data_IF_756930471139
#
_entry.id   IF_756930471139
#
_cell.length_a   1.000
_cell.length_b   1.000
_cell.length_c   1.000
_cell.angle_alpha   90.00
_cell.angle_beta   90.00
_cell.angle_gamma   90.00
#
_symmetry.space_group_name_H-M   'P 1'
#
loop_
_entity.id
_entity.type
_entity.pdbx_description
1 polymer ?
#
# COMPACT_ATOMS: atom_id res chain seq x y z
N UNK A 1 -13.47 -1.91 -0.49
CA UNK A 1 -12.20 -2.91 -0.21
C UNK A 1 -12.53 -3.33 -1.71
N UNK A 2 -10.91 -3.66 -1.66
CA UNK A 2 -10.11 -4.62 -3.18
C UNK A 2 -9.96 -5.57 -3.07
N UNK A 3 -10.78 -6.63 -3.56
CA UNK A 3 -10.28 -7.99 -3.55
C UNK A 3 -9.52 -8.24 -4.10
N UNK A 4 -8.05 -8.73 -4.08
CA UNK A 4 -6.39 -9.29 -4.47
C UNK A 4 -6.85 -10.19 -5.29
N UNK A 5 -7.82 -11.02 -5.61
CA UNK A 5 -7.97 -12.65 -5.93
C UNK A 5 -8.50 -13.63 -5.18
N UNK A 6 -9.64 -13.85 -5.08
CA UNK A 6 -9.99 -15.03 -5.02
C UNK A 6 -11.61 -15.46 -5.42
N UNK A 7 -12.13 -14.37 -6.07
CA UNK A 7 -13.89 -14.90 -6.53
C UNK A 7 -13.66 -14.64 -7.84
N UNK A 8 -14.87 -14.90 -8.84
CA UNK A 8 -15.19 -15.33 -9.88
C UNK A 8 -14.35 -15.60 -11.23
N UNK A 9 -15.40 -16.37 -11.93
CA UNK A 9 -14.39 -17.39 -13.31
C UNK A 9 -13.22 -17.46 -13.39
N UNK A 10 -12.09 -17.13 -12.62
CA UNK A 10 -10.59 -18.01 -12.53
C UNK A 10 -10.83 -19.22 -11.92
N UNK A 11 -11.82 -20.28 -12.74
CA UNK A 11 -11.40 -21.61 -12.40
C UNK A 11 -10.39 -21.70 -14.20
N UNK A 12 -8.96 -22.44 -13.81
CA UNK A 12 -7.99 -22.62 -14.74
C UNK A 12 -8.65 -23.01 -16.12
N UNK A 13 -8.73 -22.34 -16.96
CA UNK A 13 -8.39 -22.81 -18.35
C UNK A 13 -7.11 -22.50 -18.83
N UNK A 14 -6.86 -23.69 -18.96
CA UNK A 14 -5.36 -23.88 -19.38
C UNK A 14 -4.04 -24.78 -19.19
N UNK A 15 -4.20 -25.78 -19.78
CA UNK A 15 -3.33 -27.04 -18.65
C UNK A 15 -1.94 -26.65 -18.64
N UNK A 16 -1.29 -27.55 -17.78
CA UNK A 16 -0.05 -28.21 -17.97
C UNK A 16 0.15 -29.03 -16.71
N UNK A 17 0.30 -30.57 -17.18
CA UNK A 17 0.43 -31.76 -16.14
C UNK A 17 1.77 -31.76 -15.67
N UNK A 18 2.14 -31.64 -14.14
CA UNK A 18 3.41 -31.85 -13.78
C UNK A 18 3.29 -32.93 -12.58
N UNK A 19 3.87 -34.03 -12.56
CA UNK A 19 3.57 -35.28 -11.86
C UNK A 19 3.57 -35.13 -10.97
N UNK A 20 2.60 -36.00 -9.73
CA UNK A 20 2.57 -36.03 -8.56
C UNK A 20 3.72 -37.20 -7.58
N UNK A 21 4.33 -36.73 -6.59
CA UNK A 21 4.05 -37.49 -5.80
C UNK A 21 4.35 -36.87 -4.09
N UNK A 22 3.47 -37.91 -3.55
CA UNK A 22 4.09 -37.79 -2.20
C UNK A 22 2.78 -37.27 -1.02
N UNK A 23 1.47 -37.78 -1.23
CA UNK A 23 0.92 -38.40 0.05
C UNK A 23 1.18 -37.54 1.44
N UNK A 24 0.14 -36.99 2.25
CA UNK A 24 -0.33 -37.14 3.20
C UNK A 24 0.01 -35.89 4.27
N UNK A 25 -1.34 -35.19 3.62
CA UNK A 25 -1.58 -34.80 5.22
C UNK A 25 -3.58 -34.61 4.93
N UNK A 26 -4.65 -34.39 5.58
CA UNK A 26 -5.48 -33.93 5.74
C UNK A 26 -6.05 -32.90 6.37
N UNK A 27 -6.31 -31.58 5.29
CA UNK A 27 -6.33 -30.18 6.07
C UNK A 27 -7.11 -29.67 4.89
N UNK A 28 -8.07 -28.93 5.34
CA UNK A 28 -9.17 -27.98 4.61
C UNK A 28 -8.73 -28.21 2.92
N UNK A 29 -9.72 -28.48 2.29
CA UNK A 29 -9.47 -27.52 0.71
C UNK A 29 -9.17 -26.54 0.75
N UNK A 30 -8.24 -26.21 0.37
CA UNK A 30 -8.01 -24.48 0.09
C UNK A 30 -8.53 -24.60 -1.70
N UNK A 31 -9.75 -24.22 -2.20
CA UNK A 31 -10.22 -24.55 -3.03
C UNK A 31 -9.03 -23.13 -3.63
N UNK A 32 -8.34 -23.24 -4.40
CA UNK A 32 -6.92 -22.35 -5.07
C UNK A 32 -5.87 -23.14 -5.13
N UNK A 33 -5.51 -22.32 -6.64
CA UNK A 33 -3.88 -22.66 -6.58
C UNK A 33 -2.92 -21.89 -5.63
N UNK A 34 -1.66 -22.43 -4.65
CA UNK A 34 -0.98 -21.47 -4.31
C UNK A 34 -0.74 -20.48 -4.79
N UNK A 35 -0.70 -19.06 -4.23
CA UNK A 35 -0.36 -17.85 -5.15
C UNK A 35 2.01 -18.26 -5.13
N UNK A 36 1.84 -18.07 -6.62
CA UNK A 36 2.99 -17.86 -6.82
C UNK A 36 3.62 -16.59 -6.18
N UNK A 37 5.31 -16.35 -6.34
CA UNK A 37 5.88 -14.88 -6.26
C UNK A 37 5.24 -14.13 -7.15
N UNK A 38 5.23 -14.65 -8.57
CA UNK A 38 4.93 -13.90 -9.61
C UNK A 38 3.46 -13.63 -9.84
N UNK A 39 2.34 -13.91 -8.56
CA UNK A 39 1.36 -13.89 -8.44
C UNK A 39 1.42 -11.92 -7.89
N UNK A 40 2.23 -11.99 -6.53
CA UNK A 40 1.96 -11.17 -6.18
C UNK A 40 2.53 -10.29 -6.66
N UNK A 41 3.82 -10.14 -7.72
CA UNK A 41 3.84 -9.12 -8.62
C UNK A 41 3.07 -8.68 -9.30
N UNK A 42 2.50 -9.54 -9.75
CA UNK A 42 1.17 -9.02 -10.86
C UNK A 42 0.02 -8.49 -9.90
N UNK A 43 0.01 -8.81 -8.62
CA UNK A 43 -1.25 -7.51 -7.66
C UNK A 43 -0.76 -6.43 -7.59
N UNK A 44 0.60 -6.35 -7.23
CA UNK A 44 1.17 -4.78 -7.50
C UNK A 44 1.26 -3.99 -9.01
N UNK A 45 1.99 -4.92 -9.38
CA UNK A 45 1.89 -4.26 -11.24
C UNK A 45 0.90 -3.96 -11.95
N UNK A 46 -0.44 -5.11 -11.61
CA UNK A 46 -1.67 -4.93 -12.93
C UNK A 46 -3.12 -4.56 -12.01
N UNK A 47 -3.39 -5.29 -10.91
CA UNK A 47 -4.57 -5.14 -10.34
C UNK A 47 -4.57 -4.53 -9.14
N UNK A 48 -3.88 -3.40 -8.69
CA UNK A 48 -3.13 -1.93 -8.09
C UNK A 48 -3.61 -1.19 -9.19
N UNK A 49 -2.60 -1.08 -10.54
CA UNK A 49 -2.97 -0.41 -11.61
C UNK A 49 -4.66 -0.29 -12.44
N UNK A 50 -5.33 -1.63 -12.39
CA UNK A 50 -6.37 -1.02 -12.78
C UNK A 50 -7.43 -0.50 -11.55
N UNK A 51 -7.27 -0.55 -10.18
CA UNK A 51 -8.03 0.27 -9.29
C UNK A 51 -7.65 1.59 -9.60
N UNK A 52 -6.12 1.76 -10.00
CA UNK A 52 -5.69 3.41 -10.06
C UNK A 52 -6.36 3.84 -11.28
N UNK A 53 -6.40 3.15 -12.59
CA UNK A 53 -7.31 3.42 -13.67
C UNK A 53 -8.50 3.66 -13.54
N UNK A 54 -9.42 3.14 -12.78
CA UNK A 54 -10.40 3.52 -12.11
C UNK A 54 -10.52 5.04 -11.53
N UNK A 55 -10.04 5.22 -10.39
CA UNK A 55 -9.82 6.60 -9.72
C UNK A 55 -9.02 7.72 -10.76
N UNK A 56 -8.97 7.18 -11.90
CA UNK A 56 -8.17 8.24 -12.98
C UNK A 56 -9.45 8.57 -13.41
N UNK A 57 -10.33 7.71 -13.84
CA UNK A 57 -11.36 8.13 -14.67
C UNK A 57 -12.22 9.13 -13.70
N UNK A 58 -12.69 8.66 -12.40
CA UNK A 58 -13.10 9.24 -11.35
C UNK A 58 -12.69 10.95 -11.51
N UNK A 59 -10.90 10.65 -11.51
CA UNK A 59 -10.59 12.35 -11.53
C UNK A 59 -10.41 12.49 -12.91
N UNK A 60 -10.77 12.28 -13.83
CA UNK A 60 -11.21 13.45 -15.20
C UNK A 60 -12.68 13.56 -14.93
N UNK A 61 -13.59 13.03 -14.04
CA UNK A 61 -14.88 13.22 -14.15
C UNK A 61 -15.25 14.30 -12.61
N UNK A 62 -14.41 14.52 -12.00
CA UNK A 62 -14.65 15.53 -11.10
C UNK A 62 -14.92 14.93 -9.70
N UNK A 63 -15.12 13.51 -9.72
CA UNK A 63 -16.22 12.89 -8.60
C UNK A 63 -14.43 12.44 -7.32
N UNK A 64 -13.55 12.30 -8.17
CA UNK A 64 -12.18 11.60 -6.98
C UNK A 64 -10.73 12.12 -6.99
N UNK A 65 -10.25 13.01 -5.93
CA UNK A 65 -9.09 13.61 -6.48
C UNK A 65 -7.64 12.26 -6.32
N UNK A 66 -7.21 11.77 -7.69
CA UNK A 66 -6.05 11.29 -7.88
C UNK A 66 -4.88 11.46 -6.34
N UNK A 67 -4.63 12.60 -6.44
CA UNK A 67 -3.62 13.40 -5.98
C UNK A 67 -3.85 13.29 -4.28
N UNK A 68 -5.33 12.61 -3.54
CA UNK A 68 -5.18 12.58 -2.62
C UNK A 68 -5.30 11.05 -1.75
N UNK A 69 -4.28 9.97 -3.17
CA UNK A 69 -4.99 8.66 -2.99
C UNK A 69 -4.01 8.21 -1.29
N UNK A 70 -4.57 7.35 -0.99
CA UNK A 70 -4.28 6.81 0.41
C UNK A 70 -4.76 5.30 0.17
N UNK A 71 -3.74 4.38 1.02
CA UNK A 71 -4.14 2.77 0.45
C UNK A 71 -3.73 2.22 2.32
N UNK A 72 -4.86 1.37 2.41
CA UNK A 72 -4.81 0.34 3.78
C UNK A 72 -4.54 -0.68 3.64
N UNK A 73 -3.69 -1.30 3.86
CA UNK A 73 -3.40 -2.61 3.83
C UNK A 73 -3.39 -3.43 5.17
N UNK A 74 -3.88 -4.33 5.29
CA UNK A 74 -3.72 -5.26 6.13
C UNK A 74 -2.99 -6.69 6.04
N UNK A 75 -1.93 -6.86 6.65
CA UNK A 75 -1.26 -7.96 6.57
C UNK A 75 -0.26 -7.81 5.59
N UNK A 76 -0.42 -9.06 4.87
CA UNK A 76 -0.23 -9.44 3.55
C UNK A 76 -0.18 -8.03 2.46
N UNK A 77 -1.15 -7.46 2.64
CA UNK A 77 -2.07 -6.14 1.76
C UNK A 77 -0.80 -4.79 2.26
N UNK A 78 -0.29 -4.84 3.72
CA UNK A 78 0.61 -4.08 3.87
C UNK A 78 1.76 -3.85 2.89
N UNK A 79 2.21 -5.02 2.49
CA UNK A 79 3.50 -5.46 1.68
C UNK A 79 3.12 -4.92 -0.05
N UNK A 80 2.15 -5.32 -0.16
CA UNK A 80 1.96 -4.94 -1.63
C UNK A 80 1.87 -3.34 -1.64
N UNK A 81 0.86 -2.88 -0.75
CA UNK A 81 0.66 -1.22 -0.74
C UNK A 81 2.11 -0.85 -0.51
N UNK A 82 3.15 -0.45 0.34
CA UNK A 82 4.42 -0.31 0.20
C UNK A 82 4.96 -0.16 -1.08
N UNK A 83 4.59 -1.54 -1.93
CA UNK A 83 5.60 -1.66 -2.96
C UNK A 83 4.95 -0.93 -4.64
N UNK A 84 3.68 -0.96 -4.16
CA UNK A 84 3.25 -0.03 -4.55
C UNK A 84 3.14 1.35 -4.75
N UNK A 85 2.93 1.53 -3.63
CA UNK A 85 3.43 3.49 -3.02
C UNK A 85 4.90 3.77 -4.25
N UNK A 86 5.98 2.59 -4.16
CA UNK A 86 7.30 2.74 -4.45
C UNK A 86 7.20 2.61 -6.05
N UNK A 87 6.33 2.02 -6.81
CA UNK A 87 6.12 2.05 -7.95
C UNK A 87 5.34 3.05 -8.61
N UNK A 88 4.76 3.35 -7.81
CA UNK A 88 3.67 4.30 -8.42
C UNK A 88 4.46 6.21 -8.31
N UNK A 89 5.40 5.74 -7.46
CA UNK A 89 6.46 6.90 -7.03
C UNK A 89 7.43 7.14 -8.05
N UNK A 90 7.95 5.92 -8.66
CA UNK A 90 8.66 5.71 -9.93
C UNK A 90 8.56 5.60 -11.31
N UNK A 91 6.73 6.08 -11.63
CA UNK A 91 6.58 6.27 -12.85
C UNK A 91 6.98 7.81 -13.30
N UNK A 92 7.71 7.73 -14.22
CA UNK A 92 7.99 9.21 -14.99
C UNK A 92 6.61 9.66 -15.77
N UNK A 93 6.83 11.05 -15.54
CA UNK A 93 5.67 12.06 -15.94
C UNK A 93 5.79 11.84 -17.78
N UNK A 94 4.68 12.00 -18.39
CA UNK A 94 4.82 12.01 -19.73
C UNK A 94 5.50 12.94 -20.36
N UNK A 95 6.03 12.83 -21.23
CA UNK A 95 7.13 13.58 -22.41
C UNK A 95 6.46 15.02 -23.03
N UNK A 96 4.92 15.27 -22.49
CA UNK A 96 4.10 16.04 -23.07
C UNK A 96 5.00 17.78 -22.51
N UNK A 97 5.72 17.89 -21.42
CA UNK A 97 6.13 19.31 -21.48
C UNK A 97 7.35 19.22 -21.05
N UNK A 98 7.45 20.47 -21.01
CA UNK A 98 9.44 21.01 -20.15
C UNK A 98 9.08 20.23 -19.23
N UNK A 99 10.89 19.94 -18.25
CA UNK A 99 10.66 19.05 -17.13
C UNK A 99 9.78 20.02 -16.21
N UNK A 100 9.55 19.44 -15.32
CA UNK A 100 8.62 20.17 -14.37
C UNK A 100 7.40 20.50 -14.39
N UNK A 101 6.99 20.70 -15.59
CA UNK A 101 5.81 20.96 -16.29
C UNK A 101 4.99 19.94 -17.23
N UNK A 102 5.37 18.72 -16.62
CA UNK A 102 4.75 17.40 -17.66
C UNK A 102 3.63 17.10 -16.65
N UNK A 103 2.55 16.31 -17.18
CA UNK A 103 1.65 15.66 -16.93
C UNK A 103 2.47 14.12 -16.16
N UNK A 104 2.05 14.52 -14.88
CA UNK A 104 2.57 13.33 -13.83
C UNK A 104 1.64 12.20 -14.37
N UNK A 105 2.54 11.01 -14.24
CA UNK A 105 1.59 9.74 -14.08
C UNK A 105 1.07 8.85 -13.14
N UNK A 106 1.82 9.18 -12.33
CA UNK A 106 2.39 8.93 -10.50
C UNK A 106 2.51 10.01 -9.91
N UNK A 107 3.07 9.08 -8.65
CA UNK A 107 3.63 9.93 -7.38
C UNK A 107 1.74 10.00 -6.82
N UNK A 108 1.15 9.60 -6.91
CA UNK A 108 -0.27 9.84 -5.94
C UNK A 108 -0.90 9.67 -5.02
N UNK A 109 0.20 8.15 -4.71
CA UNK A 109 0.58 7.72 -3.43
C UNK A 109 0.58 8.72 -2.19
N UNK A 110 -0.42 9.16 -1.01
CA UNK A 110 0.43 10.76 -0.40
C UNK A 110 0.25 9.60 1.22
N UNK A 111 -0.29 8.99 1.09
CA UNK A 111 -0.89 8.42 2.56
C UNK A 111 -0.46 6.46 2.50
N UNK A 112 -0.59 6.02 3.72
CA UNK A 112 -0.41 4.02 3.64
C UNK A 112 -1.11 4.23 5.44
N UNK A 113 -1.55 3.31 5.55
CA UNK A 113 -2.51 2.43 6.51
C UNK A 113 -1.75 1.09 6.36
N UNK A 114 -0.92 0.68 7.41
CA UNK A 114 -0.71 -0.76 7.53
C UNK A 114 -0.97 -1.22 8.86
N UNK A 115 -1.51 -2.50 9.16
CA UNK A 115 -2.51 -3.28 9.68
C UNK A 115 -1.94 -4.60 9.63
N UNK A 116 -0.98 -4.50 11.14
CA UNK A 116 -0.65 -6.06 11.50
C UNK A 116 0.93 -6.16 10.23
N UNK A 117 1.69 -5.14 9.85
CA UNK A 117 2.21 -5.19 9.03
C UNK A 117 3.39 -6.29 8.89
N UNK A 118 3.25 -7.31 7.96
CA UNK A 118 4.62 -8.17 7.61
C UNK A 118 5.72 -7.91 7.17
N UNK A 119 7.09 -7.92 8.02
CA UNK A 119 7.83 -7.72 7.11
C UNK A 119 8.37 -8.30 5.61
N UNK A 120 8.19 -9.20 5.85
CA UNK A 120 8.08 -10.46 4.10
C UNK A 120 7.18 -11.43 4.50
N UNK A 121 6.10 -11.64 3.42
CA UNK A 121 5.27 -12.78 3.45
C UNK A 121 6.10 -14.04 3.16
N UNK A 122 6.33 -15.05 3.34
CA UNK A 122 6.94 -16.31 3.06
C UNK A 122 6.44 -16.68 2.12
N UNK A 123 7.52 -16.86 0.93
CA UNK A 123 7.47 -17.35 -0.76
C UNK A 123 6.64 -16.39 -1.52
N UNK A 124 6.35 -15.24 -0.75
CA UNK A 124 5.97 -14.52 -2.01
C UNK A 124 6.81 -13.80 -3.08
N UNK A 125 7.98 -13.08 -2.14
CA UNK A 125 9.18 -12.42 -3.59
C UNK A 125 9.02 -11.50 -3.17
N UNK A 126 8.10 -10.59 -2.11
CA UNK A 126 7.78 -9.63 -2.23
C UNK A 126 8.20 -8.89 -0.67
N UNK A 127 9.70 -7.76 -0.62
CA UNK A 127 10.00 -7.57 1.07
C UNK A 127 9.40 -6.08 0.66
N UNK A 128 8.95 -5.69 1.63
CA UNK A 128 8.73 -4.55 2.02
C UNK A 128 9.35 -3.54 3.02
N UNK A 129 10.36 -4.36 3.56
CA UNK A 129 11.56 -3.39 3.99
C UNK A 129 12.72 -3.26 3.31
N UNK A 130 13.10 -3.61 2.65
CA UNK A 130 13.93 -2.92 1.03
C UNK A 130 13.42 -1.91 0.54
N UNK A 131 11.90 -1.53 0.47
CA UNK A 131 11.49 -0.48 0.40
C UNK A 131 11.48 1.26 0.91
N UNK A 132 11.07 0.50 2.31
CA UNK A 132 10.72 2.03 3.48
C UNK A 132 11.83 2.77 3.50
N UNK A 133 13.20 2.79 3.05
CA UNK A 133 13.75 4.01 2.68
C UNK A 133 13.23 4.86 1.66
N UNK A 134 12.52 4.32 0.60
CA UNK A 134 12.02 5.09 -0.65
C UNK A 134 10.93 5.37 0.44
N UNK A 135 10.21 4.96 1.32
CA UNK A 135 8.98 6.07 1.70
C UNK A 135 9.34 7.01 2.74
N UNK A 136 10.21 6.53 3.48
CA UNK A 136 10.46 7.72 4.28
C UNK A 136 11.04 9.08 3.77
N UNK A 137 11.42 8.93 2.48
CA UNK A 137 12.32 10.15 1.77
C UNK A 137 11.41 11.24 1.65
N UNK A 138 11.86 12.32 2.78
CA UNK A 138 11.03 13.22 2.82
C UNK A 138 10.55 14.31 1.78
N UNK A 139 11.37 13.96 0.57
CA UNK A 139 11.07 14.72 -0.98
C UNK A 139 9.48 14.10 -1.51
N UNK A 140 9.08 12.65 -1.00
CA UNK A 140 7.64 12.26 -1.18
C UNK A 140 6.61 12.49 -0.14
N UNK A 141 6.90 13.32 0.29
CA UNK A 141 5.58 13.52 1.64
C UNK A 141 4.67 12.41 1.64
N UNK A 142 5.21 11.28 1.65
CA UNK A 142 4.07 9.96 2.14
C UNK A 142 4.21 10.28 3.62
N UNK A 143 2.77 9.99 4.15
CA UNK A 143 2.86 9.93 5.70
C UNK A 143 2.20 8.22 5.71
N UNK A 144 2.97 7.86 7.16
CA UNK A 144 2.48 6.39 7.09
C UNK A 144 1.71 5.88 8.47
N UNK A 145 0.84 5.62 8.45
CA UNK A 145 0.26 5.14 9.51
C UNK A 145 0.61 3.74 10.26
N UNK A 146 0.79 2.86 11.14
CA UNK A 146 1.25 1.41 11.49
C UNK A 146 -0.01 1.37 12.83
N UNK A 147 -0.79 0.09 12.88
CA UNK A 147 -1.27 -0.54 13.82
C UNK A 147 -1.23 -1.51 13.71
N UNK A 148 -1.32 -1.99 15.44
CA UNK A 148 -1.27 -3.45 15.52
C UNK A 148 -2.09 -3.76 17.15
N UNK A 149 -2.31 -5.14 17.15
CA UNK A 149 -2.51 -5.04 18.27
C UNK A 149 -1.84 -5.17 19.50
N UNK A 150 -1.82 -5.87 20.83
CA UNK A 150 -0.83 -5.73 21.77
C UNK A 150 -0.52 -6.92 22.10
N UNK A 151 -0.34 -7.85 21.15
CA UNK A 151 0.44 -9.34 21.45
C UNK A 151 1.81 -8.63 21.06
N UNK A 152 2.53 -9.45 21.75
CA UNK A 152 3.59 -8.93 22.24
C UNK A 152 5.25 -8.84 20.65
N UNK A 153 4.59 -10.32 20.04
CA UNK A 153 5.22 -10.43 18.73
C UNK A 153 5.00 -9.36 17.95
N UNK A 154 3.30 -9.27 17.77
CA UNK A 154 3.00 -8.77 16.64
C UNK A 154 3.62 -6.67 16.93
N UNK A 155 3.78 -6.45 18.27
CA UNK A 155 3.91 -5.18 18.43
C UNK A 155 5.18 -5.32 18.34
N UNK A 156 6.22 -6.36 18.47
CA UNK A 156 7.55 -6.31 17.96
C UNK A 156 8.32 -5.98 16.84
N UNK A 157 7.08 -6.70 15.77
CA UNK A 157 7.27 -6.44 13.97
C UNK A 157 6.87 -5.03 13.91
N UNK A 158 5.45 -4.90 14.41
CA UNK A 158 4.98 -3.79 13.84
C UNK A 158 6.01 -2.31 14.35
N UNK A 159 6.46 -2.43 15.33
CA UNK A 159 7.81 -1.40 15.87
C UNK A 159 8.95 -1.67 15.32
N UNK A 160 9.43 -2.43 14.85
CA UNK A 160 10.21 -3.18 13.49
C UNK A 160 10.49 -2.32 12.35
N UNK A 161 9.20 -2.34 11.97
CA UNK A 161 8.83 -1.89 10.59
C UNK A 161 8.38 -0.32 10.81
N UNK A 162 7.87 0.18 11.88
CA UNK A 162 8.40 1.51 12.53
C UNK A 162 9.27 2.35 12.63
N UNK A 163 10.14 1.30 13.27
CA UNK A 163 11.77 2.16 13.33
C UNK A 163 12.35 1.97 11.77
N UNK A 164 11.95 1.45 10.72
CA UNK A 164 12.64 1.57 9.62
C UNK A 164 12.03 2.66 8.80
N UNK A 165 10.99 3.27 8.99
CA UNK A 165 10.19 4.37 8.50
C UNK A 165 10.89 5.73 9.30
N UNK A 166 10.56 5.74 10.80
CA UNK A 166 11.12 6.49 11.45
C UNK A 166 12.17 6.04 12.40
N UNK A 167 13.36 5.90 11.99
CA UNK A 167 14.58 5.70 13.10
C UNK A 167 14.53 6.72 14.22
N UNK A 168 14.94 6.42 15.29
CA UNK A 168 15.15 7.18 16.36
C UNK A 168 16.08 7.88 16.37
N UNK A 169 16.00 9.22 16.24
CA UNK A 169 17.53 10.40 16.25
C UNK A 169 17.66 10.47 17.16
N UNK A 170 19.38 9.51 17.07
CA UNK A 170 20.95 9.64 17.85
C UNK A 170 21.30 10.72 16.88
N UNK A 171 20.90 11.73 17.95
CA UNK A 171 21.42 13.16 17.99
C UNK A 171 20.87 14.11 16.83
N UNK A 172 20.73 15.72 17.66
CA UNK A 172 20.68 16.56 16.62
C UNK A 172 18.96 17.04 16.39
N UNK A 173 18.49 18.26 16.25
CA UNK A 173 17.66 19.07 15.92
C UNK A 173 16.55 18.49 15.12
N UNK A 174 16.61 17.80 14.42
CA UNK A 174 15.95 17.49 13.21
C UNK A 174 14.52 16.23 13.30
N UNK A 175 14.09 16.90 14.31
CA UNK A 175 12.38 15.93 14.07
C UNK A 175 11.63 16.45 13.38
N UNK A 176 11.43 18.11 13.15
CA UNK A 176 10.73 18.98 12.43
C UNK A 176 11.40 18.79 10.43
N UNK A 177 12.73 18.11 10.24
CA UNK A 177 13.44 17.91 9.05
C UNK A 177 13.28 16.84 8.18
N UNK A 178 13.09 15.82 8.88
CA UNK A 178 12.73 14.39 8.52
C UNK A 178 11.94 13.47 8.31
N UNK A 179 10.98 13.54 9.17
CA UNK A 179 9.38 13.63 8.96
C UNK A 179 7.77 13.78 9.48
N UNK A 180 8.66 14.68 10.33
CA UNK A 180 8.00 15.58 11.01
C UNK A 180 6.50 14.33 12.06
N UNK A 181 5.28 14.56 12.54
CA UNK A 181 4.04 14.64 12.59
C UNK A 181 3.85 12.68 11.75
N UNK A 182 4.73 12.81 10.65
CA UNK A 182 3.84 12.07 9.10
C UNK A 182 3.73 10.29 9.37
N UNK A 183 4.88 10.10 10.14
CA UNK A 183 5.02 8.48 10.93
C UNK A 183 4.68 8.31 11.91
N UNK A 184 3.50 7.60 11.89
CA UNK A 184 2.47 6.62 13.40
C UNK A 184 2.56 5.37 14.07
N UNK A 185 2.73 5.13 15.08
CA UNK A 185 2.27 3.77 15.17
C UNK A 185 1.64 3.61 16.48
N UNK A 186 0.52 2.94 16.31
CA UNK A 186 -0.34 2.35 17.45
C UNK A 186 -0.90 1.04 17.49
N UNK A 187 -0.62 0.60 18.90
CA UNK A 187 -0.59 -0.37 19.41
C UNK A 187 -2.40 -0.76 20.26
N UNK A 188 -3.40 -1.27 20.13
CA UNK A 188 -4.50 -1.12 19.86
C UNK A 188 -4.48 -2.23 21.22
N UNK A 189 -5.55 -2.22 22.20
CA UNK A 189 -5.42 -2.79 23.36
C UNK A 189 -6.19 -3.88 23.22
N UNK A 190 -5.96 -5.08 22.48
CA UNK A 190 -6.88 -6.47 21.72
C UNK A 190 -5.52 -6.87 21.06
N UNK A 191 -5.66 -8.30 21.61
CA UNK A 191 -5.17 -9.41 20.73
C UNK A 191 -5.61 -9.92 20.03
N UNK A 192 -5.98 -9.43 18.43
CA UNK A 192 -5.95 -9.67 17.51
C UNK A 192 -5.45 -9.39 16.25
N UNK A 193 -5.34 -9.51 15.13
CA UNK A 193 -4.28 -9.18 14.02
C UNK A 193 -4.80 -9.53 12.76
N UNK A 194 -4.44 -8.26 11.93
CA UNK A 194 -4.98 -7.74 10.18
C UNK A 194 -5.92 -7.27 10.35
N UNK A 195 -6.81 -7.94 9.57
CA UNK A 195 -8.26 -7.74 9.21
C UNK A 195 -8.86 -7.94 10.41
N UNK A 196 -8.86 -8.37 11.70
CA UNK A 196 -9.97 -8.96 12.57
C UNK A 196 -9.23 -7.82 13.78
N UNK A 197 -8.54 -6.86 13.18
CA UNK A 197 -8.44 -5.36 14.11
C UNK A 197 -9.21 -4.13 13.43
N UNK A 198 -10.06 -4.94 12.15
CA UNK A 198 -10.80 -3.57 11.41
C UNK A 198 -12.17 -3.96 12.72
N UNK A 199 -12.61 -4.93 13.72
CA UNK A 199 -13.73 -5.05 14.47
C UNK A 199 -13.90 -3.31 14.99
N UNK A 200 -15.83 -3.32 15.07
CA UNK A 200 -16.17 -2.16 15.54
C UNK A 200 -15.80 -1.66 16.94
N UNK A 201 -15.19 -2.65 17.35
CA UNK A 201 -15.12 -2.36 19.17
C UNK A 201 -13.37 -1.23 19.33
N UNK A 202 -12.78 -1.60 18.29
CA UNK A 202 -10.99 -1.25 18.50
C UNK A 202 -11.14 0.20 18.28
N UNK A 203 -12.18 1.05 17.70
CA UNK A 203 -12.24 2.25 17.16
C UNK A 203 -10.73 2.57 16.07
N UNK A 204 -10.32 1.32 15.54
CA UNK A 204 -9.37 1.67 14.51
C UNK A 204 -9.71 2.48 13.55
N UNK A 205 -10.83 2.60 12.55
CA UNK A 205 -11.63 2.84 11.88
C UNK A 205 -11.73 4.30 11.91
N UNK A 206 -11.83 5.16 13.19
CA UNK A 206 -11.87 6.32 13.67
C UNK A 206 -10.57 6.86 13.38
N UNK A 207 -9.41 5.95 14.10
CA UNK A 207 -8.01 6.33 13.80
C UNK A 207 -7.31 6.67 12.33
N UNK A 208 -8.19 5.85 11.31
CA UNK A 208 -7.64 5.74 9.88
C UNK A 208 -8.36 6.73 9.28
N UNK A 209 -9.44 7.33 9.55
CA UNK A 209 -10.22 8.49 9.15
C UNK A 209 -9.61 9.51 9.78
N UNK A 210 -9.29 9.79 10.82
CA UNK A 210 -9.25 11.03 11.50
C UNK A 210 -7.54 11.20 11.03
N UNK A 211 -6.43 9.93 10.32
CA UNK A 211 -5.30 9.98 10.05
C UNK A 211 -5.62 10.56 8.39
N UNK A 212 -6.17 9.97 7.46
CA UNK A 212 -6.71 10.70 6.11
C UNK A 212 -7.04 12.26 6.21
N UNK A 213 -7.93 12.24 6.52
CA UNK A 213 -8.52 13.92 6.82
C UNK A 213 -7.29 14.95 7.68
N UNK A 214 -6.40 14.21 8.05
CA UNK A 214 -5.25 14.95 8.33
C UNK A 214 -4.13 15.02 7.47
N UNK A 215 -4.26 13.93 6.72
CA UNK A 215 -2.55 13.80 5.43
C UNK A 215 -3.22 13.62 4.27
N UNK A 216 -4.52 13.65 4.01
CA UNK A 216 -4.74 13.34 2.50
C UNK A 216 -5.92 14.51 2.17
N UNK A 217 -6.82 15.13 2.95
CA UNK A 217 -8.01 15.58 3.19
C UNK A 217 -7.85 16.99 3.38
N UNK A 218 -6.69 17.41 4.34
CA UNK A 218 -6.51 19.20 4.69
C UNK A 218 -5.46 19.18 3.73
N UNK A 219 -4.76 18.72 3.30
CA UNK A 219 -3.93 19.06 1.89
C UNK A 219 -4.18 19.75 0.98
N UNK A 220 -3.38 20.81 0.75
CA UNK A 220 -4.35 21.60 -0.49
C UNK A 220 -2.73 21.20 -1.50
N UNK A 221 -3.82 20.45 -2.28
CA UNK A 221 -3.53 20.02 -3.36
C UNK A 221 -3.86 20.13 -4.53
N UNK A 222 -3.92 20.85 -5.78
CA UNK A 222 -4.86 21.95 -6.62
C UNK A 222 -5.02 20.51 -7.45
N UNK A 223 -6.36 20.02 -7.76
CA UNK A 223 -6.85 19.73 -9.23
C UNK A 223 -6.15 19.64 -10.21
N UNK A 224 -5.17 18.41 -10.79
CA UNK A 224 -4.60 19.00 -12.24
C UNK A 224 -4.70 17.90 -13.00
N UNK A 225 -5.23 17.98 -14.34
CA UNK A 225 -5.63 17.02 -15.04
C UNK A 225 -4.16 15.94 -15.54
N UNK A 226 -4.79 14.93 -15.70
CA UNK A 226 -3.78 13.63 -15.79
C UNK A 226 -4.08 12.94 -16.99
N UNK A 227 -4.64 13.59 -18.12
CA UNK A 227 -4.61 13.23 -19.25
C UNK A 227 -3.27 13.79 -20.26
N UNK A 228 -2.62 12.95 -20.67
CA UNK A 228 -1.26 13.92 -21.54
C UNK A 228 -2.14 14.54 -22.45
N UNK A 229 -1.29 16.01 -22.36
CA UNK A 229 -1.74 17.29 -23.35
C UNK A 229 -1.45 17.15 -24.87
N UNK A 230 -0.48 15.65 -25.46
CA UNK A 230 0.02 15.55 -26.56
C UNK A 230 -1.60 14.33 -27.14
N UNK A 231 -2.22 13.69 -25.85
CA UNK A 231 -3.87 13.50 -26.68
C UNK A 231 -4.16 14.04 -27.05
N UNK A 232 -4.82 15.38 -26.20
CA UNK A 232 -5.76 16.41 -26.75
C UNK A 232 -5.56 17.08 -27.88
N UNK A 233 -4.30 17.19 -28.37
CA UNK A 233 -4.14 18.00 -29.47
C UNK A 233 -4.53 17.17 -31.15
N UNK A 234 -5.20 15.89 -30.73
CA UNK A 234 -5.57 14.93 -31.99
C UNK A 234 -6.73 15.26 -31.96
#
# INVERSE_FOLDING_TARGET
TVDLRYHGESKANGAAPVPTTNQGKKGKKDVGLPLRPADYQAMVQLDLEAVKKFIFDEHQAGRLNMNKMGIVGPEMGASIAVNYAVYDWAKEPYEDGQPGFQTPRGQDVQALVLISPEEAFHGSGIKMTQLLPAIKDPAKNISVLICCGNDPKEEAHAKKVFDMVNPPLTASKDKERLNGDRMRLYVLPARLTGTNLLDQRLDIEKLIVNFFDKYLKTVNSTWRDRESKRKKKK
#
